data_IF_311504227781
#
_entry.id   IF_311504227781
#
_cell.length_a   1.000
_cell.length_b   1.000
_cell.length_c   1.000
_cell.angle_alpha   90.00
_cell.angle_beta   90.00
_cell.angle_gamma   90.00
#
_symmetry.space_group_name_H-M   'P 1'
#
loop_
_entity.id
_entity.type
_entity.pdbx_description
1 polymer ?
#
# COMPACT_ATOMS: atom_id res chain seq x y z
N UNK A 1 34.12 -28.77 -3.40
CA UNK A 1 34.65 -28.42 -2.30
C UNK A 1 34.26 -27.17 -1.54
N UNK A 2 34.16 -25.82 -2.58
CA UNK A 2 33.26 -24.82 -2.07
C UNK A 2 31.98 -24.89 -2.06
N UNK A 3 31.44 -25.85 -2.52
CA UNK A 3 29.79 -26.17 -2.11
C UNK A 3 29.38 -26.70 -0.92
N UNK A 4 30.44 -27.56 -0.57
CA UNK A 4 30.35 -28.27 0.64
C UNK A 4 30.72 -27.12 2.14
N UNK A 5 31.44 -26.36 1.94
CA UNK A 5 31.92 -24.98 3.12
C UNK A 5 31.14 -24.32 3.32
N UNK A 6 30.16 -24.01 1.82
CA UNK A 6 29.58 -22.84 1.77
C UNK A 6 28.12 -23.75 2.87
N UNK A 7 27.47 -24.93 2.34
CA UNK A 7 26.62 -25.69 3.33
C UNK A 7 26.68 -25.64 4.49
N UNK A 8 28.16 -25.78 5.12
CA UNK A 8 28.43 -25.87 6.94
C UNK A 8 28.19 -24.94 6.75
N UNK A 9 28.90 -23.34 6.34
CA UNK A 9 28.66 -22.41 6.92
C UNK A 9 26.98 -22.07 7.25
N UNK A 10 26.60 -22.10 6.42
CA UNK A 10 24.39 -22.13 6.14
C UNK A 10 23.90 -22.77 7.44
N UNK A 11 24.57 -23.83 7.77
CA UNK A 11 24.01 -24.59 8.80
C UNK A 11 24.49 -24.05 10.03
N UNK A 12 25.76 -23.32 9.78
CA UNK A 12 26.19 -23.23 11.50
C UNK A 12 25.67 -21.63 11.48
N UNK A 13 25.61 -20.96 10.67
CA UNK A 13 24.54 -19.65 11.04
C UNK A 13 23.40 -19.80 11.30
N UNK A 14 22.64 -20.75 10.57
CA UNK A 14 20.93 -21.46 10.95
C UNK A 14 20.75 -21.63 12.18
N UNK A 15 21.80 -22.27 12.79
CA UNK A 15 21.47 -23.58 14.26
C UNK A 15 22.12 -21.97 14.77
N UNK A 16 22.88 -21.63 15.11
CA UNK A 16 22.75 -20.55 15.84
C UNK A 16 21.87 -19.36 15.76
N UNK A 17 21.56 -18.82 14.73
CA UNK A 17 20.44 -18.04 14.76
C UNK A 17 19.33 -18.61 15.45
N UNK A 18 19.04 -19.58 15.03
CA UNK A 18 17.89 -20.30 15.74
C UNK A 18 17.82 -20.26 17.79
N UNK A 19 18.98 -20.49 17.93
CA UNK A 19 19.02 -20.61 19.29
C UNK A 19 19.24 -19.23 19.70
N UNK A 20 19.83 -18.33 19.03
CA UNK A 20 19.97 -16.96 19.38
C UNK A 20 18.44 -16.19 19.74
N UNK A 21 17.68 -16.52 18.66
CA UNK A 21 16.40 -16.26 18.23
C UNK A 21 15.84 -16.62 19.43
N UNK A 22 15.56 -17.70 20.14
CA UNK A 22 14.46 -19.28 20.77
C UNK A 22 14.80 -18.56 22.44
N UNK A 23 16.30 -18.52 22.88
CA UNK A 23 16.62 -18.12 23.71
C UNK A 23 16.79 -17.05 24.36
N UNK A 24 17.71 -15.75 23.63
CA UNK A 24 18.38 -14.61 23.83
C UNK A 24 17.13 -13.75 23.72
N UNK A 25 16.80 -13.88 22.40
CA UNK A 25 15.88 -12.33 21.65
C UNK A 25 14.41 -12.60 21.87
N UNK A 26 13.75 -13.51 22.49
CA UNK A 26 11.96 -13.93 22.62
C UNK A 26 11.44 -13.25 21.53
N UNK A 27 11.82 -12.77 20.30
CA UNK A 27 11.29 -11.98 19.05
C UNK A 27 9.58 -12.61 19.33
N UNK A 28 8.70 -11.14 19.40
CA UNK A 28 7.50 -11.43 19.60
C UNK A 28 7.15 -10.30 18.98
N UNK A 29 5.91 -10.29 17.92
CA UNK A 29 5.22 -9.32 17.44
C UNK A 29 4.14 -8.89 18.56
N UNK A 30 4.22 -7.95 19.34
CA UNK A 30 3.10 -7.39 19.79
C UNK A 30 1.96 -6.50 18.89
N UNK A 31 1.13 -6.08 20.20
CA UNK A 31 -0.04 -4.88 19.13
C UNK A 31 0.41 -3.65 19.35
N UNK A 32 1.45 -2.69 20.03
CA UNK A 32 2.35 -2.07 20.10
C UNK A 32 3.38 -1.73 18.97
N UNK A 33 3.88 -2.86 18.39
CA UNK A 33 4.73 -2.88 17.11
C UNK A 33 3.47 -2.48 15.39
N UNK A 34 2.12 -2.69 15.83
CA UNK A 34 1.89 -2.28 14.82
C UNK A 34 0.58 -0.73 14.78
N UNK A 35 1.17 -0.19 16.05
CA UNK A 35 -0.07 1.23 16.71
C UNK A 35 0.66 2.02 15.97
N UNK A 36 0.19 3.21 15.57
CA UNK A 36 0.54 4.56 15.05
C UNK A 36 0.41 5.70 15.60
N UNK A 37 1.47 6.47 15.61
CA UNK A 37 0.86 8.06 16.68
C UNK A 37 -0.31 8.51 16.37
N UNK A 38 -0.60 9.54 17.62
CA UNK A 38 -1.84 9.57 17.31
C UNK A 38 -2.33 10.91 16.62
N UNK A 39 -1.34 11.87 15.95
CA UNK A 39 -0.64 11.88 15.04
C UNK A 39 -1.67 12.29 13.66
N UNK A 40 -0.68 11.27 13.16
CA UNK A 40 -1.13 10.09 11.96
C UNK A 40 -2.11 9.91 11.69
N UNK A 41 -3.32 9.43 12.86
CA UNK A 41 -4.77 8.88 12.79
C UNK A 41 -5.39 9.92 11.88
N UNK A 42 -5.27 11.19 12.25
CA UNK A 42 -5.66 12.39 11.85
C UNK A 42 -5.66 12.67 10.01
N UNK A 43 -4.47 12.44 9.97
CA UNK A 43 -3.83 12.88 8.68
C UNK A 43 -4.20 11.65 7.92
N UNK A 44 -3.77 10.82 8.64
CA UNK A 44 -4.68 9.10 7.50
C UNK A 44 -6.24 9.49 7.07
N UNK A 45 -6.53 9.53 7.86
CA UNK A 45 -7.96 10.35 7.65
C UNK A 45 -8.32 11.39 6.33
N UNK A 46 -7.57 12.49 6.61
CA UNK A 46 -7.46 13.52 5.64
C UNK A 46 -7.00 12.95 4.40
N UNK A 47 -6.11 11.62 4.32
CA UNK A 47 -6.07 10.95 3.00
C UNK A 47 -6.95 10.18 2.70
N UNK A 48 -7.70 9.53 3.74
CA UNK A 48 -8.93 8.69 3.00
C UNK A 48 -10.12 9.31 2.61
N UNK A 49 -10.00 10.57 3.08
CA UNK A 49 -11.33 11.54 2.70
C UNK A 49 -10.68 12.14 1.39
N UNK A 50 -9.55 12.64 0.95
CA UNK A 50 -9.22 13.27 -1.17
C UNK A 50 -9.13 11.91 -1.09
N UNK A 51 -9.33 10.84 -1.15
CA UNK A 51 -9.27 9.71 -2.14
C UNK A 51 -10.50 9.63 -2.20
N UNK A 52 -11.59 9.77 -1.46
CA UNK A 52 -12.98 9.83 -1.78
C UNK A 52 -13.78 10.57 -2.67
N UNK A 53 -13.00 11.66 -2.47
CA UNK A 53 -13.29 13.24 -2.97
C UNK A 53 -13.13 13.06 -4.65
N UNK A 54 -11.77 12.42 -4.67
CA UNK A 54 -10.85 12.83 -5.83
C UNK A 54 -10.72 11.37 -6.64
N UNK A 55 -10.58 10.32 -6.46
CA UNK A 55 -10.42 8.64 -7.54
C UNK A 55 -11.17 8.55 -8.18
N UNK A 56 -12.62 8.96 -8.22
CA UNK A 56 -13.68 8.76 -9.01
C UNK A 56 -13.30 9.24 -10.07
N UNK A 57 -13.00 10.72 -10.07
CA UNK A 57 -12.80 11.88 -10.86
C UNK A 57 -11.81 11.83 -11.73
N UNK A 58 -10.57 11.47 -10.90
CA UNK A 58 -9.14 11.16 -11.69
C UNK A 58 -9.38 9.98 -12.56
N UNK A 59 -9.96 9.37 -12.15
CA UNK A 59 -10.04 7.83 -13.15
C UNK A 59 -11.21 8.06 -14.02
N UNK A 60 -12.00 8.99 -14.31
CA UNK A 60 -13.03 9.48 -15.46
C UNK A 60 -11.96 10.70 -16.15
N UNK A 61 -11.44 11.43 -15.85
CA UNK A 61 -10.64 12.25 -16.12
C UNK A 61 -9.14 11.35 -17.20
N UNK A 62 -9.17 10.55 -16.82
CA UNK A 62 -8.07 9.99 -17.78
C UNK A 62 -8.76 8.54 -18.55
N UNK A 63 -9.93 8.35 -17.84
CA UNK A 63 -10.34 7.50 -19.07
C UNK A 63 -10.94 8.28 -20.15
N UNK A 64 -11.44 9.44 -20.32
CA UNK A 64 -12.08 10.35 -20.91
C UNK A 64 -11.33 11.29 -21.52
N UNK A 65 -9.99 11.43 -21.50
CA UNK A 65 -9.02 12.18 -21.58
C UNK A 65 -9.36 13.84 -21.58
N UNK A 66 -9.74 14.00 -20.02
CA UNK A 66 -10.51 15.23 -19.54
C UNK A 66 -9.58 16.61 -18.97
N UNK A 67 -9.59 17.59 -18.94
CA UNK A 67 -8.87 18.00 -18.13
C UNK A 67 -9.25 17.52 -16.74
N UNK A 68 -7.92 18.20 -15.75
CA UNK A 68 -7.85 18.02 -14.33
C UNK A 68 -9.17 19.07 -13.91
N UNK A 69 -9.05 20.20 -13.97
CA UNK A 69 -10.25 20.95 -13.70
C UNK A 69 -11.90 20.54 -14.19
N UNK A 70 -11.83 19.76 -14.54
CA UNK A 70 -13.47 19.25 -15.02
C UNK A 70 -14.27 19.35 -14.21
N UNK A 71 -15.86 20.32 -14.75
CA UNK A 71 -16.90 19.83 -13.65
C UNK A 71 -17.23 18.85 -13.60
N UNK A 72 -17.48 17.93 -12.62
CA UNK A 72 -18.22 17.11 -11.96
C UNK A 72 -19.19 16.99 -13.09
N UNK A 73 -20.39 17.58 -13.13
CA UNK A 73 -21.46 17.33 -14.27
C UNK A 73 -21.06 16.93 -15.39
N UNK A 74 -19.76 17.29 -16.38
CA UNK A 74 -18.97 17.19 -17.27
C UNK A 74 -18.79 15.38 -17.20
N UNK A 75 -17.99 15.38 -15.82
CA UNK A 75 -17.44 13.92 -16.04
C UNK A 75 -18.88 12.64 -15.44
N UNK A 76 -19.36 13.61 -14.48
CA UNK A 76 -20.96 12.13 -15.01
C UNK A 76 -21.38 12.27 -16.39
N UNK A 77 -21.75 13.37 -17.30
CA UNK A 77 -22.19 12.93 -18.55
C UNK A 77 -21.66 11.99 -19.33
N UNK A 78 -20.51 12.44 -19.22
CA UNK A 78 -19.60 11.22 -20.08
C UNK A 78 -19.45 9.96 -19.95
N UNK A 79 -19.37 9.77 -18.02
CA UNK A 79 -19.54 8.54 -17.27
C UNK A 79 -20.65 7.90 -17.96
N UNK A 80 -21.80 8.84 -18.14
CA UNK A 80 -23.35 8.23 -18.32
C UNK A 80 -23.44 8.06 -19.74
N UNK A 81 -22.96 9.06 -20.95
CA UNK A 81 -22.92 8.25 -22.23
C UNK A 81 -22.07 7.11 -22.36
N UNK A 82 -21.02 6.99 -22.24
CA UNK A 82 -19.99 5.38 -21.80
C UNK A 82 -20.88 4.19 -21.28
N UNK A 83 -21.26 3.91 -20.26
CA UNK A 83 -22.27 3.07 -19.76
C UNK A 83 -23.61 2.96 -20.00
N UNK A 84 -24.41 4.46 -20.36
CA UNK A 84 -26.04 4.18 -20.76
C UNK A 84 -26.34 3.80 -21.80
N UNK A 85 -25.28 3.91 -23.00
CA UNK A 85 -25.11 3.74 -23.90
C UNK A 85 -26.36 2.63 -24.40
N UNK A 86 -26.74 2.66 -25.66
CA UNK A 86 -27.62 1.27 -25.99
C UNK A 86 -26.95 0.29 -26.57
N UNK A 87 -25.63 0.97 -26.29
CA UNK A 87 -24.24 0.09 -27.17
C UNK A 87 -22.94 -0.33 -25.92
N UNK A 88 -23.19 -0.71 -24.47
CA UNK A 88 -22.32 -0.89 -23.15
C UNK A 88 -21.02 -0.76 -24.05
N UNK A 89 -19.81 -0.42 -23.34
CA UNK A 89 -18.56 -0.42 -24.39
C UNK A 89 -18.11 -1.14 -23.13
N UNK A 90 -17.84 -2.30 -23.07
CA UNK A 90 -17.26 -2.99 -22.19
C UNK A 90 -15.65 -2.51 -22.16
N UNK A 91 -15.06 -2.11 -23.32
CA UNK A 91 -13.39 -1.64 -23.18
C UNK A 91 -13.35 -0.72 -22.17
N UNK A 92 -14.14 0.08 -22.40
CA UNK A 92 -14.69 1.90 -21.74
C UNK A 92 -14.48 1.64 -20.13
N UNK A 93 -15.33 0.18 -19.34
CA UNK A 93 -15.78 0.17 -18.19
C UNK A 93 -14.76 -0.85 -17.95
N UNK A 94 -14.15 -1.49 -18.76
CA UNK A 94 -12.83 -1.78 -18.10
C UNK A 94 -11.40 -1.08 -17.71
N UNK A 95 -11.15 0.03 -18.76
CA UNK A 95 -10.54 1.05 -18.91
C UNK A 95 -10.92 2.05 -17.46
N UNK A 96 -11.95 2.58 -17.08
CA UNK A 96 -12.51 2.85 -15.94
C UNK A 96 -11.95 2.25 -14.47
N UNK A 97 -12.02 1.03 -14.36
CA UNK A 97 -11.79 0.32 -13.22
C UNK A 97 -10.27 0.00 -13.03
N UNK A 98 -9.69 0.00 -14.28
CA UNK A 98 -7.95 0.07 -14.41
C UNK A 98 -8.25 1.43 -13.66
N UNK A 99 -8.31 2.50 -14.07
CA UNK A 99 -7.77 4.09 -13.65
C UNK A 99 -8.57 4.54 -12.61
N UNK A 100 -9.40 3.75 -11.90
CA UNK A 100 -9.86 3.75 -10.55
C UNK A 100 -8.98 3.21 -9.26
N UNK A 101 -8.59 1.50 -10.04
CA UNK A 101 -7.28 0.91 -8.99
C UNK A 101 -6.21 1.81 -9.03
N UNK A 102 -5.43 2.28 -10.15
CA UNK A 102 -4.15 3.29 -10.20
C UNK A 102 -4.76 4.03 -8.84
N UNK A 103 -5.78 5.06 -8.96
CA UNK A 103 -5.87 6.09 -8.15
C UNK A 103 -6.03 6.11 -6.71
N UNK A 104 -6.82 4.52 -6.64
CA UNK A 104 -6.83 4.26 -5.44
C UNK A 104 -5.41 3.87 -5.27
N UNK A 105 -4.82 3.09 -5.31
CA UNK A 105 -3.21 2.38 -5.09
C UNK A 105 -2.28 3.64 -5.11
N UNK A 106 -2.60 5.08 -6.02
CA UNK A 106 -1.70 5.85 -5.27
C UNK A 106 -1.95 6.45 -3.89
N UNK A 107 -3.23 6.46 -3.39
CA UNK A 107 -3.50 7.14 -1.92
C UNK A 107 -3.12 6.21 -1.09
N UNK A 108 -3.32 4.66 -1.30
CA UNK A 108 -2.98 3.74 -0.55
C UNK A 108 -1.60 3.59 -0.01
N UNK A 109 -0.76 3.98 -1.03
CA UNK A 109 0.69 4.09 -1.37
C UNK A 109 1.27 5.01 -0.37
N UNK A 110 0.19 6.91 -0.23
CA UNK A 110 0.81 7.37 0.08
C UNK A 110 0.33 6.83 1.67
N UNK A 111 -0.66 6.39 1.96
CA UNK A 111 -1.27 6.26 3.43
C UNK A 111 0.26 5.24 4.16
N UNK A 112 0.60 4.18 3.36
CA UNK A 112 1.39 3.38 3.33
C UNK A 112 2.37 3.88 3.94
N UNK A 113 3.35 4.50 3.42
CA UNK A 113 4.03 5.25 3.29
C UNK A 113 4.67 6.39 4.11
N UNK A 114 3.28 7.13 4.86
CA UNK A 114 3.41 7.76 5.70
C UNK A 114 2.81 7.07 7.19
N UNK A 115 2.73 5.99 7.00
CA UNK A 115 1.72 5.12 8.20
C UNK A 115 3.07 3.94 8.99
N UNK A 116 4.07 4.17 8.04
CA UNK A 116 5.45 2.97 8.07
C UNK A 116 6.60 3.87 8.80
N UNK A 117 6.66 5.26 8.32
CA UNK A 117 7.60 6.31 9.16
C UNK A 117 6.89 6.57 10.71
N UNK A 118 5.42 6.26 10.68
CA UNK A 118 4.93 6.74 12.28
C UNK A 118 4.65 6.17 12.99
N UNK A 119 5.60 4.79 13.61
CA UNK A 119 4.89 3.26 13.88
C UNK A 119 5.39 4.22 15.23
N UNK A 120 4.52 3.76 16.27
CA UNK A 120 4.60 3.86 17.76
C UNK A 120 6.30 3.49 18.18
N UNK A 121 6.24 2.30 17.85
CA UNK A 121 8.05 1.82 18.06
C UNK A 121 8.48 2.04 16.74
N UNK A 122 9.65 2.40 16.86
CA UNK A 122 10.43 2.72 15.91
C UNK A 122 11.19 1.93 15.26
N UNK A 123 11.93 1.46 14.01
CA UNK A 123 12.85 0.50 13.59
C UNK A 123 14.32 0.13 14.66
N UNK A 124 14.34 -0.25 14.83
CA UNK A 124 15.44 -1.11 15.65
C UNK A 124 14.57 -1.43 17.31
N UNK A 125 13.42 -1.35 17.23
CA UNK A 125 12.64 -2.14 18.76
C UNK A 125 11.69 -2.38 18.29
N UNK A 126 11.03 -1.92 16.83
CA UNK A 126 9.46 -2.29 16.20
C UNK A 126 10.23 -3.77 15.35
N UNK A 127 9.36 -4.69 16.24
CA UNK A 127 9.74 -6.17 15.14
C UNK A 127 8.98 -6.66 13.99
N UNK A 128 8.14 -5.75 13.75
CA UNK A 128 7.09 -6.13 12.05
C UNK A 128 7.98 -5.43 11.12
N UNK A 129 8.67 -3.90 11.39
CA UNK A 129 9.66 -3.44 10.97
C UNK A 129 10.96 -4.25 10.36
N UNK A 130 11.40 -5.09 11.52
CA UNK A 130 12.71 -5.59 11.45
C UNK A 130 12.07 -7.13 10.63
N UNK A 131 11.11 -7.53 10.71
CA UNK A 131 10.70 -8.35 10.20
C UNK A 131 10.55 -8.24 8.77
N UNK A 132 9.94 -7.20 7.80
CA UNK A 132 10.05 -6.88 7.05
C UNK A 132 11.29 -6.30 6.06
N UNK A 133 12.07 -5.79 6.81
CA UNK A 133 13.60 -5.56 6.13
C UNK A 133 13.89 -6.73 5.57
N UNK A 134 13.99 -7.85 6.37
CA UNK A 134 14.54 -9.41 6.07
C UNK A 134 13.86 -9.61 4.93
N UNK A 135 13.12 -9.61 4.45
CA UNK A 135 12.54 -10.01 3.78
C UNK A 135 12.50 -9.70 2.62
N UNK A 136 12.67 -8.23 1.73
CA UNK A 136 13.74 -7.62 1.20
C UNK A 136 14.57 -7.92 0.63
#
# INVERSE_FOLDING_TARGET
MENVVLLILLLLFRNNLHVFLQYYLQFTLGIEDVLLLSLDVSHRRRLINQCRAQAGQKALQKTFSLPENSNEQILINQFAKGFCSKSFDERISKEIDINYKISIDEHQNQIVKQSMSNLFKQFSENKFTIFNSIRC
#
